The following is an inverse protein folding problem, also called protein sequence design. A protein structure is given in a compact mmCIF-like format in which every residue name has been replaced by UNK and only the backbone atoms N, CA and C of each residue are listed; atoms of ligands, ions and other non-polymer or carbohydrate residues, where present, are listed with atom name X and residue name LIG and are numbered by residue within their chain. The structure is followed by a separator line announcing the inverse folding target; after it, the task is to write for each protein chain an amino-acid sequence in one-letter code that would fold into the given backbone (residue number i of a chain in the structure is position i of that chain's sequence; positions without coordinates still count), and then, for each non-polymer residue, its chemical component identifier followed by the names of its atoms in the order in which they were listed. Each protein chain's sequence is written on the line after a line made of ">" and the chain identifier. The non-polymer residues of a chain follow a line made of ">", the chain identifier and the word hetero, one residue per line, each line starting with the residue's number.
data_IF_247760553026
#
_entry.id   IF_247760553026
#
_cell.length_a   1.000
_cell.length_b   1.000
_cell.length_c   1.000
_cell.angle_alpha   90.00
_cell.angle_beta   90.00
_cell.angle_gamma   90.00
#
_symmetry.space_group_name_H-M   'P 1'
#
loop_
_entity.id
_entity.type
_entity.pdbx_description
1 polymer ?
#
# COMPACT_ATOMS: atom_id res chain seq x y z
N UNK A 1 13.43 39.95 22.53
CA UNK A 1 12.97 38.94 23.14
C UNK A 1 11.46 38.68 21.93
N UNK A 2 12.14 38.13 20.87
CA UNK A 2 10.83 37.69 20.04
C UNK A 2 10.84 35.89 20.35
N UNK A 3 9.83 35.40 20.26
CA UNK A 3 9.56 33.78 20.19
C UNK A 3 8.47 33.65 18.92
N UNK A 4 9.01 33.10 17.90
CA UNK A 4 8.61 32.40 16.47
C UNK A 4 8.38 31.12 17.15
N UNK A 5 7.08 30.90 16.92
CA UNK A 5 5.99 29.74 16.85
C UNK A 5 6.81 28.97 15.57
N UNK A 6 7.13 28.07 15.73
CA UNK A 6 6.90 26.69 14.26
C UNK A 6 5.92 25.96 15.04
N UNK A 7 5.09 25.93 13.98
CA UNK A 7 3.57 25.07 14.18
C UNK A 7 3.90 23.89 12.93
N UNK A 8 4.31 22.85 13.49
CA UNK A 8 3.97 21.39 12.85
C UNK A 8 2.82 21.73 11.97
N UNK A 9 2.86 21.86 10.89
CA UNK A 9 1.58 20.66 10.24
C UNK A 9 1.78 19.62 9.94
N UNK A 10 0.84 18.63 10.94
CA UNK A 10 1.12 17.22 9.74
C UNK A 10 -0.19 17.41 9.16
N UNK A 11 -0.15 17.00 7.88
CA UNK A 11 -0.94 16.85 7.06
C UNK A 11 -1.15 15.19 7.03
N UNK A 12 -1.38 14.60 8.49
CA UNK A 12 -2.02 13.67 8.04
C UNK A 12 -2.95 12.90 7.18
N UNK A 13 -3.07 12.61 5.70
CA UNK A 13 -4.35 12.44 5.21
C UNK A 13 -4.29 10.61 5.15
N UNK A 14 -5.44 10.36 6.63
CA UNK A 14 -5.72 8.80 6.70
C UNK A 14 -6.35 8.64 5.68
N UNK A 15 -6.26 7.70 4.71
CA UNK A 15 -7.09 7.96 3.53
C UNK A 15 -7.62 6.19 3.93
N UNK A 16 -8.89 6.28 4.71
CA UNK A 16 -9.90 5.80 4.69
C UNK A 16 -10.50 5.50 3.36
N UNK A 17 -10.49 4.31 3.19
CA UNK A 17 -11.04 3.72 2.16
C UNK A 17 -12.69 3.42 2.70
N UNK A 18 -13.47 4.58 2.75
CA UNK A 18 -14.54 4.25 3.35
C UNK A 18 -15.46 3.69 1.89
N UNK A 19 -15.40 2.00 1.95
CA UNK A 19 -16.19 1.45 1.25
C UNK A 19 -17.96 1.63 1.80
N UNK A 20 -18.02 2.96 1.20
CA UNK A 20 -19.49 2.70 1.16
C UNK A 20 -20.05 1.97 0.51
N UNK A 21 -20.59 1.17 1.35
CA UNK A 21 -21.60 -0.07 0.83
C UNK A 21 -23.23 0.96 0.62
N UNK A 22 -23.42 1.76 -0.09
CA UNK A 22 -24.56 2.40 -0.35
C UNK A 22 -25.30 1.18 -1.26
N UNK A 23 -26.30 0.67 -0.17
CA UNK A 23 -26.93 -0.06 -0.50
C UNK A 23 -28.00 -0.42 0.94
N UNK A 24 -28.98 0.66 1.18
CA UNK A 24 -30.34 0.44 1.65
C UNK A 24 -30.99 -0.18 0.47
N UNK A 25 -30.83 -1.77 0.15
CA UNK A 25 -31.51 -2.70 -0.35
C UNK A 25 -32.81 -2.88 0.36
N UNK A 26 -34.07 -2.61 -0.06
CA UNK A 26 -34.84 -2.87 0.40
C UNK A 26 -35.71 -4.05 -0.49
N UNK A 27 -35.66 -4.87 0.51
CA UNK A 27 -36.11 -6.52 0.04
C UNK A 27 -36.90 -6.85 -1.52
N UNK A 28 -36.22 -6.63 -2.34
CA UNK A 28 -37.24 -6.99 -3.69
C UNK A 28 -37.71 -8.56 -3.65
N UNK A 29 -38.70 -9.14 -3.80
CA UNK A 29 -38.62 -10.56 -4.02
C UNK A 29 -38.48 -11.12 -5.34
N UNK A 30 -37.69 -12.55 -5.11
CA UNK A 30 -37.43 -13.98 -5.83
C UNK A 30 -37.39 -13.46 -7.20
N UNK A 31 -36.43 -12.67 -7.69
CA UNK A 31 -36.12 -12.81 -9.60
C UNK A 31 -34.82 -13.86 -9.80
N UNK A 32 -35.35 -14.50 -10.35
CA UNK A 32 -34.21 -16.14 -10.79
C UNK A 32 -32.51 -15.25 -10.90
N UNK A 33 -31.69 -16.24 -10.11
CA UNK A 33 -30.30 -16.04 -10.08
C UNK A 33 -29.54 -16.58 -11.47
N UNK A 34 -29.51 -15.03 -12.06
CA UNK A 34 -28.50 -15.44 -13.46
C UNK A 34 -27.06 -16.07 -12.87
N UNK A 35 -26.67 -17.21 -13.62
CA UNK A 35 -25.43 -17.43 -12.95
C UNK A 35 -24.65 -16.41 -14.07
N UNK A 36 -23.97 -15.75 -13.26
CA UNK A 36 -22.49 -14.84 -13.50
C UNK A 36 -21.46 -15.66 -14.16
N UNK A 37 -21.21 -15.45 -15.31
CA UNK A 37 -20.03 -15.82 -16.85
C UNK A 37 -18.89 -15.79 -15.77
N UNK A 38 -18.45 -17.01 -14.72
CA UNK A 38 -17.08 -16.66 -14.56
C UNK A 38 -15.96 -16.82 -15.65
N UNK A 39 -15.20 -15.29 -15.18
CA UNK A 39 -14.04 -15.54 -15.62
C UNK A 39 -13.09 -16.94 -15.15
N UNK A 40 -12.26 -16.92 -16.50
CA UNK A 40 -11.90 -18.52 -15.85
C UNK A 40 -10.22 -18.18 -15.19
N UNK A 41 -10.96 -18.14 -14.03
CA UNK A 41 -9.46 -18.54 -12.80
C UNK A 41 -8.40 -19.01 -12.93
N UNK A 42 -7.65 -17.88 -13.17
CA UNK A 42 -5.66 -18.54 -13.78
C UNK A 42 -5.76 -19.31 -12.23
N UNK A 43 -4.82 -20.26 -12.27
CA UNK A 43 -4.34 -21.42 -11.52
C UNK A 43 -3.69 -20.66 -10.18
N UNK A 44 -4.47 -20.59 -8.80
CA UNK A 44 -4.14 -19.70 -8.33
C UNK A 44 -2.55 -20.12 -8.16
N UNK A 45 -1.90 -18.68 -7.82
CA UNK A 45 -0.37 -18.67 -7.58
C UNK A 45 -0.05 -19.00 -6.03
N UNK A 46 0.42 -20.07 -5.69
CA UNK A 46 0.52 -20.57 -4.17
C UNK A 46 1.81 -19.81 -3.34
N UNK A 47 2.38 -19.03 -4.18
CA UNK A 47 3.14 -18.14 -3.38
C UNK A 47 3.31 -16.66 -4.42
N UNK A 48 2.72 -15.80 -2.71
CA UNK A 48 3.07 -14.29 -3.42
C UNK A 48 4.11 -13.81 -4.17
N UNK A 49 4.18 -13.11 -4.43
CA UNK A 49 5.49 -12.47 -5.73
C UNK A 49 6.43 -11.69 -4.71
N UNK A 50 7.32 -11.49 -5.14
CA UNK A 50 8.50 -10.22 -5.02
C UNK A 50 7.86 -9.03 -5.60
N UNK A 51 8.58 -7.90 -5.02
CA UNK A 51 8.49 -6.56 -5.63
C UNK A 51 9.19 -6.73 -7.11
N UNK A 52 10.00 -7.82 -7.45
CA UNK A 52 10.57 -7.94 -8.78
C UNK A 52 9.97 -8.79 -9.66
N UNK A 53 9.12 -9.85 -9.41
CA UNK A 53 8.49 -10.41 -10.32
C UNK A 53 7.18 -9.74 -10.51
N UNK A 54 6.11 -8.84 -9.14
CA UNK A 54 5.10 -8.14 -9.56
C UNK A 54 5.24 -7.55 -10.83
N UNK A 55 6.78 -6.86 -10.61
CA UNK A 55 6.93 -5.61 -11.71
C UNK A 55 7.33 -5.75 -13.32
N UNK A 56 7.38 -7.42 -13.46
CA UNK A 56 7.48 -8.04 -15.21
C UNK A 56 5.89 -8.01 -15.19
N UNK A 57 4.99 -8.46 -14.49
CA UNK A 57 3.81 -8.22 -15.06
C UNK A 57 3.36 -6.70 -15.02
N UNK A 58 3.17 -5.80 -14.11
CA UNK A 58 2.75 -4.91 -14.21
C UNK A 58 3.68 -3.73 -13.28
N UNK A 59 3.99 -2.35 -14.09
CA UNK A 59 4.73 -1.27 -12.87
C UNK A 59 3.75 -0.38 -13.13
N UNK A 60 3.22 0.35 -12.41
CA UNK A 60 2.16 1.35 -12.34
C UNK A 60 2.80 2.39 -12.49
N UNK A 61 3.70 2.65 -12.73
CA UNK A 61 4.93 3.62 -12.74
C UNK A 61 5.25 4.19 -14.05
N UNK A 62 4.53 3.16 -15.13
CA UNK A 62 5.12 3.14 -16.30
C UNK A 62 3.62 3.18 -17.21
N UNK A 63 2.47 3.19 -16.80
CA UNK A 63 1.33 3.53 -17.31
C UNK A 63 1.40 5.00 -17.99
N UNK A 64 0.87 5.13 -19.10
CA UNK A 64 0.47 6.47 -19.53
C UNK A 64 -0.80 7.62 -18.63
N UNK A 65 0.13 8.55 -18.44
CA UNK A 65 -1.47 9.57 -17.75
C UNK A 65 -1.97 9.87 -19.07
N UNK A 66 -3.46 10.49 -18.47
CA UNK A 66 -4.22 11.40 -19.25
C UNK A 66 -3.95 13.01 -19.53
N UNK A 67 -3.43 13.05 -20.97
CA UNK A 67 -2.80 14.48 -21.61
C UNK A 67 -3.20 15.77 -20.38
N UNK A 68 -2.74 16.62 -20.39
CA UNK A 68 -2.83 17.83 -18.79
C UNK A 68 -2.57 17.13 -17.82
N UNK A 69 -2.52 16.45 -17.23
CA UNK A 69 -2.87 16.16 -15.75
C UNK A 69 -1.65 15.72 -14.88
N UNK A 70 -1.91 16.81 -13.67
CA UNK A 70 -0.57 17.23 -13.28
C UNK A 70 -0.03 16.14 -12.47
N UNK A 71 1.04 16.25 -12.43
CA UNK A 71 2.30 14.82 -12.08
C UNK A 71 1.60 14.26 -10.29
N UNK A 72 1.43 13.11 -10.95
CA UNK A 72 0.90 12.56 -9.94
C UNK A 72 2.09 12.31 -8.15
N UNK A 73 1.42 13.03 -7.02
CA UNK A 73 1.71 13.20 -6.05
C UNK A 73 2.35 11.42 -5.55
N UNK A 74 1.79 10.99 -6.14
CA UNK A 74 1.74 8.86 -5.28
C UNK A 74 1.93 7.83 -7.07
N UNK A 75 3.34 8.34 -7.07
CA UNK A 75 3.15 6.74 -8.03
C UNK A 75 4.48 5.87 -7.66
N UNK A 76 3.72 4.88 -7.76
CA UNK A 76 4.86 3.25 -6.41
C UNK A 76 4.47 2.06 -8.15
N UNK A 77 5.43 1.41 -8.22
CA UNK A 77 5.46 -0.50 -8.60
C UNK A 77 4.04 -0.74 -8.71
N UNK A 78 3.40 -0.79 -6.90
CA UNK A 78 1.66 -1.15 -6.72
C UNK A 78 0.77 -0.06 -6.59
N UNK A 79 1.01 1.56 -7.00
CA UNK A 79 0.10 2.18 -6.37
C UNK A 79 0.10 3.34 -7.61
N UNK A 80 -1.09 3.88 -8.45
CA UNK A 80 -1.05 5.11 -9.62
C UNK A 80 -2.14 5.92 -8.79
N UNK A 81 -1.92 7.21 -8.26
CA UNK A 81 -2.98 8.25 -7.94
C UNK A 81 -2.55 9.62 -8.59
N UNK A 82 -3.46 10.43 -9.31
CA UNK A 82 -3.43 11.41 -10.14
C UNK A 82 -5.02 11.73 -10.09
N UNK A 83 -4.74 13.16 -10.42
CA UNK A 83 -5.74 14.33 -10.73
C UNK A 83 -5.72 14.34 -12.45
N UNK A 84 -7.14 14.04 -13.24
CA UNK A 84 -6.89 14.08 -14.80
C UNK A 84 -7.85 15.18 -15.20
N UNK A 85 -7.80 15.76 -15.87
CA UNK A 85 -8.40 17.20 -16.49
C UNK A 85 -9.52 16.87 -17.13
N UNK A 86 -10.30 15.31 -17.06
CA UNK A 86 -11.62 14.92 -18.22
C UNK A 86 -12.60 14.61 -16.94
N UNK A 87 -13.71 13.65 -17.53
CA UNK A 87 -14.71 13.23 -17.00
C UNK A 87 -14.12 11.69 -16.13
N UNK A 88 -15.02 11.39 -15.61
CA UNK A 88 -14.31 9.60 -14.68
C UNK A 88 -14.49 9.17 -15.40
N UNK A 89 -15.66 8.76 -16.06
CA UNK A 89 -15.54 8.17 -18.08
C UNK A 89 -14.52 7.65 -18.41
N UNK A 90 -14.26 9.52 -18.88
CA UNK A 90 -13.13 9.00 -19.79
C UNK A 90 -11.81 8.64 -19.29
N UNK A 91 -11.87 8.43 -17.75
CA UNK A 91 -10.47 8.56 -17.62
C UNK A 91 -10.36 7.51 -17.19
N UNK A 92 -11.37 6.44 -16.82
CA UNK A 92 -11.74 5.04 -16.68
C UNK A 92 -11.43 4.41 -17.41
N UNK A 93 -12.07 4.85 -18.81
CA UNK A 93 -11.90 4.11 -20.20
C UNK A 93 -10.53 4.01 -21.20
N UNK A 94 -9.92 5.50 -20.46
CA UNK A 94 -8.60 5.51 -20.71
C UNK A 94 -7.32 4.74 -20.61
N UNK A 95 -7.44 3.99 -19.02
CA UNK A 95 -6.75 3.18 -18.88
C UNK A 95 -7.04 1.25 -18.95
N UNK A 96 -8.50 1.33 -18.62
CA UNK A 96 -8.59 0.11 -19.28
C UNK A 96 -8.58 -0.21 -20.38
N UNK A 97 -8.41 0.69 -21.38
CA UNK A 97 -8.53 0.07 -22.65
C UNK A 97 -6.80 -0.18 -22.67
N UNK A 98 -5.64 0.74 -22.27
CA UNK A 98 -4.23 0.46 -21.63
C UNK A 98 -3.83 -1.04 -21.10
N UNK A 99 -5.13 -1.60 -19.97
CA UNK A 99 -4.88 -2.34 -19.50
C UNK A 99 -5.61 -3.80 -20.61
N UNK A 100 -6.29 -3.72 -21.10
CA UNK A 100 -7.22 -4.39 -22.08
C UNK A 100 -5.93 -4.91 -23.40
N UNK A 101 -5.49 -3.89 -23.54
CA UNK A 101 -4.49 -3.98 -24.58
C UNK A 101 -3.20 -4.46 -24.28
N UNK A 102 -3.07 -4.18 -23.35
CA UNK A 102 -1.52 -5.24 -22.73
C UNK A 102 -2.25 -6.46 -21.99
N UNK A 103 -3.25 -6.94 -22.53
CA UNK A 103 -4.05 -8.43 -22.16
C UNK A 103 -4.29 -8.95 -20.94
N UNK A 104 -4.72 -7.42 -20.37
CA UNK A 104 -5.80 -8.18 -19.02
C UNK A 104 -7.32 -7.91 -19.25
N UNK A 105 -7.98 -9.43 -18.38
CA UNK A 105 -9.21 -9.05 -19.08
C UNK A 105 -10.02 -8.36 -17.76
N UNK A 106 -11.12 -8.44 -18.43
CA UNK A 106 -12.26 -7.42 -17.31
C UNK A 106 -13.09 -8.27 -16.13
N UNK A 107 -12.72 -8.46 -14.96
CA UNK A 107 -13.36 -8.85 -14.01
C UNK A 107 -15.24 -8.74 -14.08
N UNK A 108 -15.68 -9.66 -13.99
CA UNK A 108 -17.33 -9.07 -14.07
C UNK A 108 -17.80 -8.21 -12.69
N UNK A 109 -18.67 -7.13 -12.47
CA UNK A 109 -18.83 -6.25 -12.01
C UNK A 109 -18.48 -4.71 -12.39
N UNK A 110 -17.83 -4.40 -13.29
CA UNK A 110 -17.32 -3.06 -13.58
C UNK A 110 -18.85 -2.42 -13.61
N UNK A 111 -18.41 -1.31 -13.12
CA UNK A 111 -19.46 0.01 -12.93
C UNK A 111 -18.88 1.33 -13.43
N UNK A 112 -19.30 1.65 -14.61
CA UNK A 112 -19.55 3.12 -15.16
C UNK A 112 -20.17 3.66 -15.30
N UNK A 113 -20.37 5.15 -15.08
CA UNK A 113 -21.32 6.08 -15.01
C UNK A 113 -20.59 7.50 -15.67
N UNK A 114 -21.27 8.46 -15.71
CA UNK A 114 -20.45 9.74 -16.27
C UNK A 114 -19.96 10.25 -14.82
N UNK A 115 -20.20 10.04 -13.30
CA UNK A 115 -19.94 10.78 -12.32
C UNK A 115 -18.81 9.57 -11.56
N UNK A 116 -18.38 8.53 -12.19
CA UNK A 116 -17.57 7.07 -11.51
C UNK A 116 -17.42 6.26 -12.42
N UNK A 117 -16.08 5.96 -12.54
CA UNK A 117 -15.76 4.17 -13.19
C UNK A 117 -15.05 3.34 -12.04
N UNK A 118 -15.35 2.65 -12.21
CA UNK A 118 -14.80 1.23 -11.30
C UNK A 118 -14.78 0.08 -11.59
N UNK A 119 -13.89 -1.38 -11.70
CA UNK A 119 -13.29 -2.44 -12.28
C UNK A 119 -12.42 -2.76 -11.40
N UNK A 120 -12.10 -4.26 -12.07
CA UNK A 120 -10.93 -5.42 -11.73
C UNK A 120 -10.63 -6.03 -12.40
N UNK A 121 -9.37 -6.18 -13.01
CA UNK A 121 -9.00 -6.24 -14.13
C UNK A 121 -7.82 -8.02 -13.51
N UNK A 122 -7.61 -8.61 -14.30
CA UNK A 122 -6.95 -10.15 -13.97
C UNK A 122 -5.91 -10.87 -15.06
N UNK A 123 -4.65 -10.75 -15.00
CA UNK A 123 -3.50 -11.43 -15.70
C UNK A 123 -2.88 -12.04 -15.26
N UNK A 124 -2.25 -13.35 -15.56
CA UNK A 124 -1.62 -14.57 -14.83
C UNK A 124 -1.88 -14.33 -13.34
N UNK A 125 -3.22 -14.21 -12.84
CA UNK A 125 -2.94 -14.64 -11.56
C UNK A 125 -2.89 -13.47 -10.70
N UNK A 126 -2.74 -12.06 -11.44
CA UNK A 126 -2.75 -11.19 -10.55
C UNK A 126 -3.98 -10.32 -10.78
N UNK A 127 -4.43 -9.68 -9.72
CA UNK A 127 -5.89 -8.51 -9.86
C UNK A 127 -5.22 -7.04 -9.79
N UNK A 128 -5.67 -6.85 -10.61
CA UNK A 128 -5.67 -4.92 -10.38
C UNK A 128 -6.82 -4.66 -10.66
N UNK A 129 -6.92 -3.10 -9.22
CA UNK A 129 -8.21 -2.26 -9.00
C UNK A 129 -8.30 -1.12 -10.05
N UNK A 130 -9.18 -0.30 -10.44
CA UNK A 130 -9.19 0.84 -11.41
C UNK A 130 -10.33 1.70 -10.89
N UNK A 131 -9.93 2.81 -10.46
CA UNK A 131 -11.14 3.73 -9.80
C UNK A 131 -11.02 5.13 -10.69
N UNK A 132 -11.74 5.58 -11.15
CA UNK A 132 -12.02 7.64 -11.26
C UNK A 132 -13.75 7.79 -10.76
N UNK A 133 -13.07 8.93 -9.78
CA UNK A 133 -14.09 9.73 -10.02
C UNK A 133 -14.26 10.95 -9.18
N UNK A 134 -15.13 12.10 -9.69
CA UNK A 134 -15.03 13.32 -9.67
C UNK A 134 -14.21 13.60 -8.10
N UNK A 135 -13.52 14.84 -7.97
CA UNK A 135 -13.02 15.25 -7.12
C UNK A 135 -14.13 16.34 -6.37
N UNK A 136 -14.17 16.20 -5.47
CA UNK A 136 -15.24 17.24 -4.39
C UNK A 136 -14.81 18.36 -4.42
N UNK A 137 -15.13 19.80 -4.78
CA UNK A 137 -14.80 20.58 -3.96
C UNK A 137 -13.67 21.45 -4.55
N UNK A 138 -13.39 21.43 -6.06
CA UNK A 138 -12.40 21.95 -6.74
C UNK A 138 -13.06 23.23 -7.92
N UNK A 139 -12.49 24.33 -7.60
CA UNK A 139 -12.77 25.24 -8.82
C UNK A 139 -13.26 25.02 -9.92
N UNK A 140 -12.51 23.71 -10.50
CA UNK A 140 -12.54 22.92 -11.77
C UNK A 140 -12.29 21.59 -11.40
N UNK A 141 -13.58 20.90 -12.19
CA UNK A 141 -13.68 20.12 -12.63
C UNK A 141 -12.87 18.90 -12.96
N UNK A 142 -11.96 18.22 -12.17
CA UNK A 142 -11.22 17.02 -12.06
C UNK A 142 -11.63 15.80 -11.65
N UNK A 143 -10.72 15.07 -12.00
CA UNK A 143 -11.57 13.33 -11.89
C UNK A 143 -9.86 12.85 -10.90
N UNK A 144 -10.17 12.18 -10.26
CA UNK A 144 -9.20 11.28 -9.29
C UNK A 144 -9.33 9.96 -9.99
N UNK A 145 -8.10 9.96 -10.34
CA UNK A 145 -7.46 8.38 -10.66
C UNK A 145 -6.90 7.38 -9.59
N UNK A 146 -7.14 6.24 -9.62
CA UNK A 146 -6.56 5.65 -8.65
C UNK A 146 -6.60 3.69 -9.16
N UNK A 147 -5.59 3.47 -9.63
CA UNK A 147 -5.32 2.09 -9.66
C UNK A 147 -4.01 1.36 -8.88
N UNK A 148 -4.49 -0.02 -8.08
CA UNK A 148 -3.65 -0.61 -7.25
C UNK A 148 -3.42 -2.22 -8.10
N UNK A 149 -2.35 -2.58 -7.62
CA UNK A 149 -2.29 -3.84 -7.70
C UNK A 149 -2.46 -4.63 -6.50
N UNK A 150 -3.16 -5.85 -6.31
CA UNK A 150 -3.78 -6.19 -4.85
C UNK A 150 -2.59 -7.50 -4.80
N UNK A 151 -1.53 -8.13 -5.86
CA UNK A 151 -1.07 -9.49 -5.90
C UNK A 151 -1.84 -10.46 -6.83
N UNK A 152 -1.05 -11.52 -6.48
CA UNK A 152 -1.33 -12.58 -6.93
C UNK A 152 -2.18 -13.81 -6.48
N UNK A 153 -2.68 -13.40 -5.14
CA UNK A 153 -3.19 -14.47 -4.15
C UNK A 153 -5.02 -14.52 -3.94
N UNK A 154 -5.28 -15.48 -4.39
CA UNK A 154 -6.49 -16.25 -4.21
C UNK A 154 -6.65 -16.32 -3.03
N UNK A 155 -7.74 -15.14 -2.36
CA UNK A 155 -8.37 -15.32 -0.82
C UNK A 155 -8.78 -16.56 -0.27
N UNK A 156 -9.10 -17.45 -0.96
CA UNK A 156 -10.16 -18.45 -0.31
C UNK A 156 -8.91 -19.52 -0.26
N UNK A 157 -7.43 -19.18 -0.77
CA UNK A 157 -6.13 -20.42 -0.30
C UNK A 157 -5.96 -19.83 1.47
N UNK A 158 -6.65 -18.83 2.03
CA UNK A 158 -6.74 -18.38 3.21
C UNK A 158 -7.27 -19.08 4.03
N UNK A 159 -6.67 -19.20 5.57
CA UNK A 159 -7.69 -19.85 6.84
C UNK A 159 -8.40 -19.24 6.71
N UNK A 160 -9.60 -20.58 6.74
CA UNK A 160 -10.63 -19.94 6.91
C UNK A 160 -11.34 -20.19 8.62
N UNK A 161 -12.25 -19.06 9.36
CA UNK A 161 -11.89 -19.54 10.64
C UNK A 161 -13.16 -20.89 10.91
N UNK A 162 -13.23 -20.85 12.03
CA UNK A 162 -13.50 -22.03 12.53
C UNK A 162 -15.67 -22.15 12.30
N UNK A 163 -15.98 -22.94 12.16
CA UNK A 163 -17.47 -22.64 11.94
C UNK A 163 -17.83 -21.80 11.02
N UNK A 164 -17.16 -21.06 10.00
CA UNK A 164 -17.50 -20.29 9.19
C UNK A 164 -18.38 -20.32 7.58
N UNK A 165 -19.50 -19.49 7.83
CA UNK A 165 -19.77 -19.87 5.91
C UNK A 165 -19.10 -18.89 5.29
N UNK A 166 -18.98 -18.81 3.99
CA UNK A 166 -19.01 -17.85 3.20
C UNK A 166 -19.73 -16.52 3.03
N UNK A 167 -19.53 -15.69 3.64
CA UNK A 167 -20.41 -14.43 3.21
C UNK A 167 -20.22 -13.69 1.92
N UNK A 168 -19.43 -13.22 1.62
CA UNK A 168 -19.18 -13.26 -0.27
C UNK A 168 -17.70 -13.54 -0.62
N UNK A 169 -17.63 -13.73 -1.98
CA UNK A 169 -16.08 -13.99 -2.07
C UNK A 169 -15.92 -13.42 -3.75
N UNK A 170 -15.44 -11.69 -3.73
CA UNK A 170 -15.34 -11.17 -4.51
C UNK A 170 -13.24 -11.46 -5.32
N UNK A 171 -13.44 -10.78 -6.00
CA UNK A 171 -11.63 -10.91 -6.68
C UNK A 171 -11.08 -10.49 -5.81
N UNK A 172 -11.20 -8.70 -5.18
CA UNK A 172 -10.67 -8.15 -4.41
C UNK A 172 -10.50 -8.28 -3.00
N UNK A 173 -11.35 -9.22 -2.44
CA UNK A 173 -12.44 -9.35 -1.01
C UNK A 173 -12.98 -10.63 -1.03
N UNK A 174 -13.24 -11.30 0.56
CA UNK A 174 -13.44 -12.18 1.35
C UNK A 174 -13.91 -12.15 1.90
N UNK A 175 -15.34 -12.39 2.78
CA UNK A 175 -15.51 -12.44 3.90
C UNK A 175 -16.09 -13.33 3.78
N UNK A 176 -16.11 -14.10 5.60
CA UNK A 176 -16.38 -15.22 6.27
C UNK A 176 -17.39 -14.89 7.29
N UNK A 177 -18.52 -15.61 7.74
CA UNK A 177 -19.44 -15.21 9.15
C UNK A 177 -19.20 -16.51 9.63
N UNK A 178 -19.02 -16.20 11.28
CA UNK A 178 -18.86 -17.27 11.87
C UNK A 178 -20.16 -16.90 13.38
N UNK A 179 -20.53 -17.39 14.44
CA UNK A 179 -20.87 -17.90 15.49
C UNK A 179 -20.27 -17.38 16.56
N UNK A 180 -19.15 -17.89 16.21
CA UNK A 180 -17.38 -17.60 17.15
C UNK A 180 -17.35 -16.49 17.83
N UNK A 181 -16.69 -16.10 18.37
CA UNK A 181 -16.56 -14.74 19.13
C UNK A 181 -14.95 -14.21 18.62
N UNK A 182 -15.35 -12.39 18.44
CA UNK A 182 -13.96 -11.73 17.92
C UNK A 182 -12.91 -12.21 18.35
N UNK A 183 -12.55 -12.46 19.57
CA UNK A 183 -11.00 -12.41 20.18
C UNK A 183 -10.34 -14.08 19.80
N UNK A 184 -11.47 -15.12 19.56
CA UNK A 184 -11.19 -16.13 19.69
C UNK A 184 -11.12 -16.47 17.96
N UNK A 185 -11.72 -15.96 17.60
CA UNK A 185 -11.22 -15.98 15.94
C UNK A 185 -10.62 -14.77 15.65
N UNK A 186 -9.93 -14.11 15.89
CA UNK A 186 -9.21 -13.54 15.62
C UNK A 186 -7.70 -14.45 15.83
N UNK A 187 -7.49 -15.28 16.82
CA UNK A 187 -6.79 -15.76 17.49
C UNK A 187 -6.48 -16.62 16.57
N UNK A 188 -7.28 -17.58 16.23
CA UNK A 188 -7.16 -18.55 15.59
C UNK A 188 -6.55 -18.53 13.87
N UNK A 189 -7.09 -17.60 13.45
CA UNK A 189 -7.02 -16.24 12.31
C UNK A 189 -5.61 -16.45 12.09
N UNK A 190 -5.33 -15.77 13.22
CA UNK A 190 -3.55 -14.85 13.31
C UNK A 190 -2.28 -16.67 13.65
N UNK A 191 -2.80 -17.45 14.39
CA UNK A 191 -2.07 -18.47 14.49
C UNK A 191 -1.86 -19.58 13.34
N UNK A 192 -2.82 -19.47 12.60
CA UNK A 192 -3.33 -20.50 11.56
C UNK A 192 -2.52 -19.48 10.25
N UNK A 193 -2.40 -18.40 9.99
CA UNK A 193 -1.64 -16.94 9.28
C UNK A 193 -0.06 -17.30 9.41
N UNK A 194 0.06 -17.38 10.78
CA UNK A 194 1.31 -17.28 10.51
C UNK A 194 2.08 -18.82 10.58
N UNK A 195 1.33 -20.06 10.50
CA UNK A 195 1.93 -21.47 10.82
C UNK A 195 2.10 -21.34 9.17
N UNK A 196 1.43 -20.72 8.24
CA UNK A 196 1.34 -20.84 6.66
C UNK A 196 2.18 -19.85 5.91
N UNK A 197 3.15 -19.72 7.18
CA UNK A 197 4.43 -18.35 6.44
C UNK A 197 3.86 -16.74 6.53
N UNK A 198 2.77 -16.54 6.96
CA UNK A 198 2.75 -15.06 7.18
C UNK A 198 3.50 -14.72 8.30
N UNK A 199 4.04 -13.30 7.96
CA UNK A 199 4.86 -12.44 9.06
C UNK A 199 3.70 -11.16 9.56
N UNK A 200 3.53 -11.18 10.87
CA UNK A 200 2.98 -9.99 10.93
C UNK A 200 3.37 -8.49 10.47
N UNK A 201 2.83 -7.84 10.39
CA UNK A 201 2.85 -6.27 9.65
C UNK A 201 2.45 -5.27 10.44
N UNK A 202 1.56 -5.65 11.56
CA UNK A 202 1.10 -4.24 12.47
C UNK A 202 -0.49 -4.41 12.59
N UNK A 203 -0.92 -3.59 13.35
CA UNK A 203 -2.49 -3.94 13.83
C UNK A 203 -3.02 -2.31 13.42
N UNK A 204 -4.16 -1.84 13.27
CA UNK A 204 -5.54 -0.97 13.12
C UNK A 204 -6.66 -0.79 13.84
N UNK A 205 -6.99 -1.04 15.02
CA UNK A 205 -8.69 -1.36 15.18
C UNK A 205 -8.06 -2.77 15.15
N UNK A 206 -9.88 -3.05 14.43
CA UNK A 206 -10.21 -4.58 14.38
C UNK A 206 -9.44 -5.42 13.56
N UNK A 207 -8.75 -4.92 12.42
CA UNK A 207 -7.44 -5.42 11.65
C UNK A 207 -6.36 -5.21 12.16
N UNK A 208 -5.82 -6.81 11.33
CA UNK A 208 -4.49 -7.21 11.64
C UNK A 208 -4.06 -7.25 10.22
N UNK A 209 -2.25 -6.63 9.99
CA UNK A 209 -1.75 -6.82 8.89
C UNK A 209 -0.88 -7.61 8.82
N UNK A 210 -0.62 -8.72 7.86
CA UNK A 210 0.44 -9.47 7.35
C UNK A 210 1.50 -9.16 6.40
N UNK A 211 2.66 -9.93 6.14
CA UNK A 211 3.10 -9.71 4.59
C UNK A 211 3.90 -10.96 4.54
N UNK A 212 4.08 -11.64 3.31
CA UNK A 212 4.24 -12.86 2.90
C UNK A 212 5.09 -12.07 1.43
N UNK A 213 6.36 -11.94 1.05
CA UNK A 213 6.85 -10.85 0.42
C UNK A 213 6.17 -9.87 -0.01
N UNK A 214 6.01 -9.71 -1.28
CA UNK A 214 5.56 -8.07 -1.79
C UNK A 214 3.97 -8.13 -1.04
N UNK A 215 3.25 -9.10 -1.06
CA UNK A 215 1.77 -8.91 -0.43
C UNK A 215 1.61 -8.90 0.38
N UNK A 216 0.95 -8.01 1.24
CA UNK A 216 0.24 -7.53 2.35
C UNK A 216 -1.23 -7.77 2.43
N UNK A 217 -1.44 -8.81 3.32
CA UNK A 217 -3.16 -8.79 3.87
C UNK A 217 -3.85 -8.10 5.05
N UNK A 218 -4.28 -7.69 4.92
CA UNK A 218 -5.71 -7.48 5.75
C UNK A 218 -6.27 -7.91 6.55
N UNK A 219 -6.77 -8.55 7.50
CA UNK A 219 -7.40 -9.20 8.04
C UNK A 219 -8.41 -8.85 9.08
N UNK A 220 -9.69 -8.44 8.80
CA UNK A 220 -10.45 -7.25 9.65
C UNK A 220 -11.59 -8.34 9.95
N UNK A 221 -11.36 -8.61 11.84
CA UNK A 221 -11.80 -9.28 12.36
C UNK A 221 -13.35 -8.81 13.65
N UNK A 222 -14.35 -8.61 13.37
CA UNK A 222 -15.48 -7.59 13.89
C UNK A 222 -16.50 -8.40 13.82
N UNK A 223 -17.15 -7.52 15.02
CA UNK A 223 -19.09 -7.79 14.87
C UNK A 223 -19.90 -7.40 14.22
N UNK A 224 -20.57 -7.82 12.88
CA UNK A 224 -21.37 -7.30 12.45
C UNK A 224 -22.82 -7.77 12.71
N UNK A 225 -23.74 -6.30 13.11
CA UNK A 225 -25.25 -5.94 13.04
C UNK A 225 -26.06 -6.65 12.28
N UNK A 226 -25.39 -6.66 11.08
CA UNK A 226 -26.38 -6.79 10.07
C UNK A 226 -26.36 -8.47 9.84
N UNK A 227 -25.54 -9.11 10.10
CA UNK A 227 -25.45 -10.47 10.76
C UNK A 227 -25.80 -10.98 12.09
N UNK A 228 -26.89 -10.29 12.42
CA UNK A 228 -27.25 -10.77 13.65
C UNK A 228 -26.63 -10.86 14.88
N UNK A 229 -25.62 -10.10 14.72
CA UNK A 229 -24.02 -9.81 15.74
C UNK A 229 -23.25 -10.43 15.91
N UNK A 230 -23.13 -11.89 15.07
CA UNK A 230 -21.99 -12.77 14.32
C UNK A 230 -20.61 -11.81 14.34
N UNK A 231 -19.99 -12.62 14.01
CA UNK A 231 -18.44 -12.49 13.85
C UNK A 231 -18.06 -12.60 12.17
N UNK A 232 -17.95 -11.25 11.72
CA UNK A 232 -17.13 -11.33 10.17
C UNK A 232 -15.97 -11.31 10.08
N UNK A 233 -15.07 -11.93 9.79
CA UNK A 233 -13.96 -11.89 9.09
C UNK A 233 -13.88 -11.46 7.32
N UNK A 234 -13.02 -10.83 7.70
CA UNK A 234 -13.31 -9.95 5.70
C UNK A 234 -11.33 -9.89 5.52
N UNK A 235 -10.91 -10.37 4.26
CA UNK A 235 -9.76 -10.80 4.17
C UNK A 235 -8.94 -9.37 2.72
N UNK A 236 -8.49 -8.69 2.82
CA UNK A 236 -8.31 -7.82 1.17
C UNK A 236 -6.67 -8.22 0.90
N UNK A 237 -6.14 -8.00 -0.40
CA UNK A 237 -4.55 -7.80 -0.30
C UNK A 237 -4.56 -6.57 -1.17
N UNK A 238 -3.28 -5.92 -0.80
CA UNK A 238 -2.34 -5.02 -1.46
C UNK A 238 -0.93 -5.62 -1.82
N UNK A 239 -0.77 -5.10 -3.27
CA UNK A 239 0.93 -4.93 -3.45
C UNK A 239 1.66 -4.09 -2.51
N UNK A 240 2.70 -4.19 -1.83
CA UNK A 240 4.08 -3.82 -1.33
C UNK A 240 4.54 -3.16 -2.51
N UNK A 241 5.25 -1.68 -2.88
CA UNK A 241 6.20 -1.16 -3.18
C UNK A 241 7.41 -1.44 -3.14
N UNK A 242 7.88 -1.84 -2.01
CA UNK A 242 9.13 -2.15 -1.07
C UNK A 242 8.86 -3.32 -0.35
N UNK A 243 9.42 -4.27 -0.36
CA UNK A 243 9.46 -5.56 0.88
C UNK A 243 10.53 -4.74 2.18
N UNK A 244 9.83 -4.13 2.84
CA UNK A 244 10.48 -3.25 3.92
C UNK A 244 10.73 -4.28 5.08
N UNK A 245 11.43 -4.51 5.93
CA UNK A 245 11.28 -5.99 6.71
C UNK A 245 11.10 -5.17 8.14
N UNK A 246 9.96 -5.63 9.09
CA UNK A 246 9.95 -5.70 10.32
C UNK A 246 9.68 -6.48 11.35
N UNK A 247 10.56 -6.27 12.75
CA UNK A 247 10.63 -7.16 13.93
C UNK A 247 9.46 -7.77 13.81
N UNK A 248 9.16 -8.85 14.11
CA UNK A 248 8.19 -9.81 14.79
C UNK A 248 7.35 -9.28 16.05
N UNK A 249 8.77 -9.11 17.26
CA UNK A 249 8.14 -8.37 18.00
C UNK A 249 7.97 -6.79 17.96
N UNK A 250 7.92 -6.63 17.13
CA UNK A 250 7.95 -4.80 16.93
C UNK A 250 6.40 -4.05 17.84
N UNK A 251 6.18 -3.61 18.63
CA UNK A 251 5.44 -2.74 19.32
C UNK A 251 4.40 -2.05 18.42
N UNK A 252 4.70 -1.64 17.39
CA UNK A 252 3.72 -0.75 16.27
C UNK A 252 5.00 -1.15 15.00
N UNK A 253 3.81 -1.51 14.09
CA UNK A 253 4.40 -0.95 12.66
C UNK A 253 3.39 -0.71 11.71
N UNK A 254 3.41 0.25 11.00
CA UNK A 254 3.10 1.06 10.20
C UNK A 254 3.56 1.36 8.92
N UNK A 255 2.92 1.04 7.52
CA UNK A 255 3.00 0.90 6.45
C UNK A 255 2.32 1.67 5.78
N UNK A 256 2.91 2.69 4.94
CA UNK A 256 2.30 3.55 3.61
C UNK A 256 3.05 3.86 2.50
N UNK A 257 2.16 4.29 1.84
CA UNK A 257 2.81 4.89 0.52
C UNK A 257 1.42 5.88 -0.11
N UNK A 258 1.62 7.21 -0.72
CA UNK A 258 3.20 7.48 -1.14
C UNK A 258 3.66 8.30 0.14
N UNK A 259 4.55 8.95 0.54
CA UNK A 259 6.29 8.42 0.12
C UNK A 259 6.67 6.67 0.80
N UNK A 260 6.57 6.08 -0.04
CA UNK A 260 6.97 4.27 0.52
C UNK A 260 7.45 4.48 1.47
N UNK A 261 7.02 4.27 2.72
CA UNK A 261 7.81 4.20 4.02
C UNK A 261 7.49 3.14 5.57
N UNK A 262 7.93 2.70 6.35
CA UNK A 262 7.58 1.78 6.93
C UNK A 262 7.88 2.79 8.44
N UNK A 263 7.15 2.84 9.44
CA UNK A 263 7.04 3.30 10.78
C UNK A 263 7.41 2.09 11.97
N UNK A 264 8.44 2.07 12.91
CA UNK A 264 8.56 0.45 13.41
C UNK A 264 8.64 1.15 14.80
N UNK A 265 7.76 0.79 16.16
CA UNK A 265 8.67 0.97 17.49
C UNK A 265 9.16 -0.37 18.26
N UNK A 266 10.27 -0.61 18.14
CA UNK A 266 11.27 -1.82 18.09
C UNK A 266 12.02 -1.43 19.93
N UNK A 267 11.14 -2.63 20.30
CA UNK A 267 11.34 -3.38 21.64
C UNK A 267 13.10 -3.28 21.79
N UNK A 268 13.89 -1.90 22.06
CA UNK A 268 14.95 -1.83 22.58
C UNK A 268 15.72 -0.52 22.20
N UNK A 269 16.96 -0.62 22.72
CA UNK A 269 17.83 0.13 22.53
C UNK A 269 18.02 -0.01 20.91
N UNK A 270 19.02 1.31 20.14
CA UNK A 270 19.51 2.12 18.66
C UNK A 270 19.95 0.59 18.23
N UNK A 271 21.24 0.44 19.43
CA UNK A 271 21.99 0.08 19.13
C UNK A 271 21.33 -1.98 18.75
N UNK A 272 20.64 -2.35 19.24
CA UNK A 272 20.22 -3.72 19.29
C UNK A 272 19.18 -3.16 17.73
N UNK A 273 18.15 -2.01 17.41
CA UNK A 273 17.44 -2.05 16.61
C UNK A 273 18.69 -1.71 15.20
N UNK A 274 19.71 -1.40 15.17
CA UNK A 274 20.58 -1.07 14.39
C UNK A 274 21.64 -2.36 13.63
N UNK A 275 21.15 -3.30 14.92
CA UNK A 275 21.94 -4.59 14.31
C UNK A 275 21.38 -5.48 13.47
N UNK A 276 19.42 -5.20 14.30
CA UNK A 276 18.88 -6.48 13.69
C UNK A 276 18.52 -5.76 12.10
N UNK A 277 18.40 -4.43 11.57
CA UNK A 277 18.07 -4.02 10.72
C UNK A 277 19.58 -4.23 9.34
N UNK A 278 20.76 -3.94 9.99
CA UNK A 278 22.09 -4.48 9.26
C UNK A 278 22.09 -6.24 9.00
N UNK A 279 21.52 -6.92 9.68
CA UNK A 279 21.62 -8.16 9.77
C UNK A 279 20.45 -8.49 8.60
N UNK A 280 19.20 -7.99 8.72
CA UNK A 280 18.07 -8.15 7.85
C UNK A 280 18.09 -7.95 6.43
N UNK A 281 18.53 -6.78 6.20
CA UNK A 281 18.55 -5.71 4.80
C UNK A 281 19.94 -6.36 4.24
N UNK A 282 20.74 -7.03 5.28
CA UNK A 282 22.50 -7.45 4.49
C UNK A 282 21.81 -8.68 4.09
N UNK A 283 20.59 -9.51 4.63
CA UNK A 283 20.12 -10.91 3.80
C UNK A 283 19.45 -10.31 2.33
N UNK A 284 18.73 -9.18 2.19
CA UNK A 284 18.01 -8.65 1.31
C UNK A 284 18.99 -8.00 0.45
N UNK A 285 20.06 -8.28 0.80
CA UNK A 285 21.35 -7.24 -0.70
C UNK A 285 21.34 -5.68 -0.66
N UNK A 286 20.90 -5.31 0.70
CA UNK A 286 21.04 -3.79 0.92
C UNK A 286 22.32 -3.98 1.57
N UNK A 287 22.86 -2.94 1.60
CA UNK A 287 24.42 -2.33 2.06
C UNK A 287 24.45 -1.40 2.59
N UNK A 288 24.83 -1.23 4.23
CA UNK A 288 24.90 0.23 4.38
C UNK A 288 26.33 1.16 4.22
N UNK A 289 25.67 2.52 3.94
CA UNK A 289 26.55 3.12 3.29
C UNK A 289 27.78 4.04 4.37
N UNK A 290 27.54 3.31 6.15
CA UNK A 290 28.38 3.59 7.06
C UNK A 290 28.14 2.86 8.11
N UNK A 291 29.68 2.42 8.67
CA UNK A 291 29.42 1.62 10.07
C UNK A 291 29.18 1.51 10.89
N UNK A 292 28.09 2.77 11.43
CA UNK A 292 27.23 2.98 12.39
C UNK A 292 26.56 4.05 11.92
N UNK A 293 25.09 4.05 12.91
CA UNK A 293 24.21 5.34 12.82
C UNK A 293 24.92 6.83 12.99
N UNK A 294 25.09 7.71 12.23
CA UNK A 294 25.37 9.09 12.06
C UNK A 294 24.11 9.79 13.04
N UNK A 295 24.86 10.53 13.90
CA UNK A 295 23.78 11.59 14.89
C UNK A 295 23.67 12.94 13.93
N UNK A 296 22.04 12.66 14.10
CA UNK A 296 21.80 14.06 13.56
C UNK A 296 20.47 14.76 14.35
N UNK A 297 21.30 15.83 15.23
CA UNK A 297 20.28 16.32 16.42
C UNK A 297 19.72 15.51 17.22
N UNK A 298 18.42 15.04 17.43
CA UNK A 298 18.02 14.41 17.90
C UNK A 298 17.61 12.55 17.77
N UNK A 299 18.27 12.90 16.46
CA UNK A 299 17.70 11.61 15.85
C UNK A 299 19.29 10.46 15.31
N UNK A 300 19.11 9.47 14.72
CA UNK A 300 20.68 8.94 14.35
C UNK A 300 20.14 8.34 13.13
N UNK A 301 20.76 8.12 12.00
CA UNK A 301 20.31 7.65 10.43
C UNK A 301 21.78 7.18 10.11
N UNK A 302 21.38 5.68 9.18
CA UNK A 302 21.92 4.91 8.32
C UNK A 302 21.24 5.39 7.22
N UNK A 303 22.15 5.15 6.34
CA UNK A 303 21.53 4.98 4.93
C UNK A 303 21.80 3.69 3.88
N UNK A 304 21.01 2.89 3.66
CA UNK A 304 21.70 1.50 2.66
C UNK A 304 21.50 1.27 0.81
N UNK A 305 22.17 1.15 0.34
CA UNK A 305 22.00 0.87 -1.09
C UNK A 305 21.89 -0.24 -1.35
N UNK A 306 20.93 -0.64 -2.21
CA UNK A 306 21.32 -2.10 -3.32
C UNK A 306 22.01 -1.71 -4.62
N UNK A 307 22.03 -3.01 -5.10
CA UNK A 307 22.56 -3.10 -6.77
C UNK A 307 21.92 -2.90 -7.69
N UNK A 308 20.18 -2.57 -7.50
CA UNK A 308 19.27 -1.68 -8.15
C UNK A 308 19.56 -0.40 -8.48
N UNK A 309 20.59 0.14 -7.48
CA UNK A 309 20.72 1.94 -7.56
C UNK A 309 19.29 2.54 -6.30
N UNK A 310 18.52 1.69 -5.24
CA UNK A 310 17.56 1.97 -4.93
C UNK A 310 18.21 2.74 -3.80
N UNK A 311 17.72 3.52 -2.76
CA UNK A 311 18.37 4.04 -1.51
C UNK A 311 17.02 3.40 -0.20
N UNK A 312 17.02 2.98 1.05
CA UNK A 312 16.73 2.81 2.02
C UNK A 312 17.74 3.85 2.97
N UNK A 313 16.84 4.68 4.01
CA UNK A 313 16.77 5.60 4.54
C UNK A 313 16.12 5.30 5.77
N UNK A 314 16.99 4.89 6.96
CA UNK A 314 16.92 4.67 8.61
C UNK A 314 17.04 5.26 9.48
N UNK A 315 16.09 6.47 9.83
CA UNK A 315 16.15 7.01 10.78
C UNK A 315 16.13 6.59 12.40
N UNK A 316 16.95 6.67 13.39
CA UNK A 316 16.37 6.24 14.45
C UNK A 316 16.45 7.12 15.36
N UNK A 317 14.95 7.11 16.51
CA UNK A 317 14.76 7.91 17.11
C UNK A 317 15.01 7.33 19.14
N UNK A 318 15.44 7.06 19.56
CA UNK A 318 15.64 6.42 20.81
C UNK A 318 14.39 7.23 21.94
N UNK A 319 13.03 6.27 22.26
CA UNK A 319 12.51 6.80 23.25
C UNK A 319 12.15 5.67 24.41
N UNK A 320 12.28 6.11 25.90
CA UNK A 320 12.17 5.61 27.13
C UNK A 320 12.26 4.33 27.24
N UNK A 321 11.71 3.49 26.53
CA UNK A 321 11.26 1.89 26.57
C UNK A 321 11.53 1.33 25.09
N UNK A 322 11.86 2.17 23.87
CA UNK A 322 11.54 1.68 22.70
C UNK A 322 12.58 2.56 21.55
N UNK A 323 12.93 1.93 20.50
CA UNK A 323 13.59 2.82 19.40
C UNK A 323 12.49 3.26 17.89
N UNK A 324 12.13 4.52 17.89
CA UNK A 324 10.85 4.61 16.92
C UNK A 324 12.21 4.72 15.73
N UNK A 325 11.65 4.29 14.75
CA UNK A 325 12.41 3.97 13.43
C UNK A 325 11.38 4.26 11.96
N UNK A 326 12.15 4.97 11.29
CA UNK A 326 11.06 5.45 10.24
C UNK A 326 12.23 5.06 8.68
N UNK A 327 11.72 3.80 8.09
CA UNK A 327 12.16 3.36 7.06
C UNK A 327 11.75 4.35 6.05
N UNK A 328 12.54 4.66 5.23
CA UNK A 328 12.26 5.60 3.96
C UNK A 328 12.63 5.12 2.45
N UNK A 329 11.86 4.72 1.86
CA UNK A 329 12.42 4.08 0.53
C UNK A 329 12.29 4.93 -1.13
N UNK A 330 13.41 4.97 -1.64
CA UNK A 330 13.14 5.74 -2.57
C UNK A 330 14.30 5.07 -4.02
N UNK A 331 13.31 4.90 -5.20
CA UNK A 331 13.70 4.35 -6.25
C UNK A 331 14.96 4.95 -6.94
N UNK A 332 15.40 4.03 -7.48
CA UNK A 332 16.60 4.33 -8.25
C UNK A 332 16.64 5.48 -9.39
N UNK A 333 15.12 6.11 -9.92
CA UNK A 333 15.11 7.29 -10.52
C UNK A 333 14.53 8.09 -9.59
N UNK A 334 13.98 7.83 -8.55
CA UNK A 334 13.78 9.39 -7.73
C UNK A 334 14.65 9.78 -6.89
N UNK A 335 16.06 8.59 -6.58
CA UNK A 335 17.63 9.00 -6.29
C UNK A 335 18.13 9.66 -7.08
N UNK A 336 18.05 9.40 -8.61
CA UNK A 336 18.54 9.83 -9.63
C UNK A 336 18.12 11.46 -10.01
N UNK A 337 17.14 11.38 -9.51
CA UNK A 337 16.38 13.25 -10.31
C UNK A 337 16.79 14.15 -8.58
N UNK A 338 16.87 13.09 -7.39
CA UNK A 338 17.39 14.23 -6.20
C UNK A 338 18.48 14.43 -6.53
N UNK A 339 19.33 13.81 -7.24
CA UNK A 339 21.22 14.37 -7.40
C UNK A 339 20.96 14.89 -8.27
N UNK A 340 20.28 14.76 -9.37
CA UNK A 340 19.87 16.11 -9.88
C UNK A 340 19.68 17.47 -10.03
N UNK A 341 18.63 17.40 -8.93
CA UNK A 341 18.01 18.77 -8.64
C UNK A 341 18.83 19.28 -7.33
N UNK A 342 20.17 18.80 -6.48
CA UNK A 342 20.97 18.91 -5.94
C UNK A 342 22.09 19.58 -5.93
N UNK A 343 22.39 18.63 -7.40
CA UNK A 343 23.33 19.54 -8.61
C UNK A 343 22.94 20.58 -8.78
N UNK A 344 21.76 21.20 -9.38
CA UNK A 344 21.43 21.97 -9.90
C UNK A 344 21.44 23.41 -8.48
N UNK A 345 20.80 23.09 -7.72
CA UNK A 345 20.86 23.94 -6.16
C UNK A 345 22.08 24.26 -6.20
N UNK A 346 22.99 22.97 -5.69
CA UNK A 346 24.42 23.40 -5.31
C UNK A 346 25.16 24.55 -5.92
N UNK A 347 24.97 24.61 -7.28
CA UNK A 347 25.61 25.75 -8.44
C UNK A 347 25.12 26.80 -8.70
N UNK A 348 23.81 26.90 -7.83
CA UNK A 348 23.11 27.99 -7.50
C UNK A 348 23.12 28.53 -6.59
N UNK A 349 23.53 27.87 -5.37
CA UNK A 349 24.06 28.10 -4.05
C UNK A 349 25.77 29.02 -4.10
N UNK A 350 26.51 28.13 -5.21
CA UNK A 350 27.77 28.34 -5.30
C UNK A 350 28.02 30.45 -6.27
N UNK A 351 27.04 30.03 -7.14
CA UNK A 351 26.69 31.33 -7.75
C UNK A 351 26.52 32.69 -6.66
N UNK A 352 25.64 32.57 -5.99
CA UNK A 352 24.84 33.36 -5.28
C UNK A 352 26.14 33.68 -4.21
N UNK A 353 26.37 33.03 -3.74
CA UNK A 353 27.76 32.91 -2.70
C UNK A 353 29.29 33.66 -3.51
N UNK A 354 29.56 33.39 -4.75
CA UNK A 354 30.37 34.13 -5.67
C UNK A 354 30.37 35.75 -5.54
N UNK A 355 28.64 35.94 -6.59
CA UNK A 355 28.09 36.91 -6.58
C UNK A 355 28.34 37.61 -4.97
N UNK A 356 28.25 37.45 -4.04
CA UNK A 356 28.39 38.24 -2.47
C UNK A 356 29.74 38.87 -2.36
N UNK A 357 30.68 37.69 -2.74
CA UNK A 357 32.10 37.93 -2.44
C UNK A 357 32.62 39.20 -3.75
N UNK A 358 32.08 39.60 -4.69
CA UNK A 358 32.06 40.54 -5.18
C UNK A 358 31.90 41.91 -4.98
N UNK A 359 30.94 41.79 -3.87
CA UNK A 359 30.20 42.85 -3.55
C UNK A 359 31.38 43.29 -2.15
#
# INVERSE_FOLDING_TARGET
>A
MFSERFGLVASGLGLALLLECAGCGRAAPNGDAQASQTASASTPNATPPTVAEAVKVIDLRTLPLVAGSENPGGRSVARLAYQAPCSPKAAYEFHQKQLVDAGWEISPHESITEESGSGSFTRDGFTVTLQASQVAGGDKPATMVFASNLGNLTLSTLPKPPNAEVLYDMPASLAYVTPDGVAAVSMAIDKDLQAAGWETYGTAGDTRFYRKNAVRLLATTATAPAQEGKTVVTYFTELLSAELPAPADAKAVQYSEPPVQLYVEYPGDLAAADKWYRESLGKLGWEPTLDHPTEQDFESFVIYRNKAGEMLEINFRPVDDFTRLTLKFTTAEEFAEMEKRWAEQKKKLEAERAAETDK
#
